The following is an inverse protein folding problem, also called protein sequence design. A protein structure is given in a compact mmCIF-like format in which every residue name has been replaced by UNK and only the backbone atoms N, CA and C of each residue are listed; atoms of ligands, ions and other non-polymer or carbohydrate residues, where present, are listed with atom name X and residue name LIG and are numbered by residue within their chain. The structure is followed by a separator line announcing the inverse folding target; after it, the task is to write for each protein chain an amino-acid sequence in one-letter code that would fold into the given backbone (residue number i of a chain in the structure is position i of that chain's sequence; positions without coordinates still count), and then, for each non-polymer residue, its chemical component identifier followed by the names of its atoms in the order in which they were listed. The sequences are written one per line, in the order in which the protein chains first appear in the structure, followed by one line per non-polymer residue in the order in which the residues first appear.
data_IF_996826418202
#
_entry.id   IF_996826418202
#
_cell.length_a   1.000
_cell.length_b   1.000
_cell.length_c   1.000
_cell.angle_alpha   90.00
_cell.angle_beta   90.00
_cell.angle_gamma   90.00
#
_symmetry.space_group_name_H-M   'P 1'
#
loop_
_entity.id
_entity.type
_entity.pdbx_description
1 polymer ?
#
# COMPACT_ATOMS: atom_id res chain seq x y z
N UNK A 1 -18.74 42.30 49.93
CA UNK A 1 -18.52 43.19 48.98
C UNK A 1 -17.82 42.92 47.99
N UNK A 2 -18.42 43.14 46.92
CA UNK A 2 -17.61 42.67 45.73
C UNK A 2 -16.53 42.75 45.20
N UNK A 3 -15.84 41.99 44.86
CA UNK A 3 -14.40 41.93 43.65
C UNK A 3 -14.80 42.15 42.91
N UNK A 4 -15.23 43.33 42.46
CA UNK A 4 -15.43 43.86 40.79
C UNK A 4 -14.17 44.19 39.97
N UNK A 5 -13.22 42.70 39.72
CA UNK A 5 -12.31 43.00 38.81
C UNK A 5 -12.64 43.71 37.85
N UNK A 6 -11.89 45.15 37.68
CA UNK A 6 -12.48 46.00 36.45
C UNK A 6 -11.51 45.73 35.03
N UNK A 7 -11.72 45.01 34.56
CA UNK A 7 -10.86 44.19 33.16
C UNK A 7 -10.81 45.82 32.69
N UNK A 8 -9.96 46.64 32.49
CA UNK A 8 -10.03 47.47 31.53
C UNK A 8 -10.29 47.32 30.01
N UNK A 9 -10.74 48.28 29.79
CA UNK A 9 -11.46 48.29 28.49
C UNK A 9 -9.94 47.75 27.18
N UNK A 10 -9.42 48.51 27.51
CA UNK A 10 -7.92 47.72 26.86
C UNK A 10 -7.33 46.25 26.99
N UNK A 11 -7.27 45.75 27.97
CA UNK A 11 -7.10 44.20 28.29
C UNK A 11 -8.11 43.47 27.26
N UNK A 12 -9.85 43.91 27.23
CA UNK A 12 -10.34 43.16 26.03
C UNK A 12 -9.95 42.92 24.53
N UNK A 13 -9.69 44.69 24.31
CA UNK A 13 -8.90 44.61 23.15
C UNK A 13 -7.73 44.09 22.71
N UNK A 14 -6.81 43.83 23.34
CA UNK A 14 -5.51 43.13 23.39
C UNK A 14 -5.90 41.89 23.26
N UNK A 15 -6.47 40.89 24.33
CA UNK A 15 -7.12 39.91 24.02
C UNK A 15 -7.50 40.03 22.71
N UNK A 16 -8.59 40.32 22.45
CA UNK A 16 -9.21 40.08 20.81
C UNK A 16 -8.18 40.25 19.78
N UNK A 17 -7.06 41.12 19.94
CA UNK A 17 -6.19 41.17 18.78
C UNK A 17 -5.22 40.11 19.02
N UNK A 18 -4.93 39.33 20.31
CA UNK A 18 -4.27 38.05 20.08
C UNK A 18 -5.08 36.93 19.50
N UNK A 19 -6.28 37.00 19.79
CA UNK A 19 -7.10 35.60 19.35
C UNK A 19 -7.41 35.86 18.22
N UNK A 20 -7.48 37.23 17.52
CA UNK A 20 -7.82 37.48 16.29
C UNK A 20 -6.07 37.26 15.39
N UNK A 21 -5.51 37.09 15.83
CA UNK A 21 -4.06 36.72 15.38
C UNK A 21 -3.64 35.70 15.45
N UNK A 22 -4.13 35.08 16.25
CA UNK A 22 -3.82 33.49 16.54
C UNK A 22 -4.67 32.56 15.61
N UNK A 23 -6.02 32.75 15.40
CA UNK A 23 -7.03 32.51 14.31
C UNK A 23 -6.34 32.61 12.50
N UNK A 24 -5.84 33.61 12.70
CA UNK A 24 -5.22 34.00 11.52
C UNK A 24 -3.81 32.69 11.46
N UNK A 25 -3.20 32.69 12.26
CA UNK A 25 -2.14 31.75 12.19
C UNK A 25 -2.48 30.21 12.07
N UNK A 26 -3.73 30.12 12.76
CA UNK A 26 -4.15 28.65 12.69
C UNK A 26 -4.71 28.01 11.10
N UNK A 27 -5.71 29.30 11.02
CA UNK A 27 -6.10 29.29 9.49
C UNK A 27 -5.16 29.45 8.58
N UNK A 28 -3.70 29.92 8.68
CA UNK A 28 -3.02 29.66 7.45
C UNK A 28 -2.34 28.23 7.75
N UNK A 29 -1.59 27.50 8.73
CA UNK A 29 -1.33 26.25 9.20
C UNK A 29 -2.47 25.13 8.70
N UNK A 30 -3.84 25.67 8.31
CA UNK A 30 -4.67 24.39 7.99
C UNK A 30 -5.13 25.01 6.36
N UNK A 31 -5.02 26.08 6.33
CA UNK A 31 -4.84 26.14 4.70
C UNK A 31 -3.97 25.64 4.31
N UNK A 32 -2.71 25.90 4.57
CA UNK A 32 -1.41 24.85 3.81
C UNK A 32 -1.43 23.67 3.71
N UNK A 33 -1.99 22.74 5.04
CA UNK A 33 -1.49 21.77 4.95
C UNK A 33 -2.92 21.36 4.02
N UNK A 34 -4.08 21.82 3.77
CA UNK A 34 -5.04 21.66 3.06
C UNK A 34 -4.87 21.85 1.56
N UNK A 35 -4.65 22.92 1.34
CA UNK A 35 -4.20 22.85 -0.35
C UNK A 35 -2.70 23.21 -0.54
N UNK A 36 -2.05 21.90 -0.19
CA UNK A 36 -0.51 21.21 -0.98
C UNK A 36 -1.20 21.04 -2.32
N UNK A 37 -1.86 21.82 -2.94
CA UNK A 37 -2.33 21.65 -4.14
C UNK A 37 -1.80 22.79 -5.11
N UNK A 38 -1.35 22.65 -6.73
CA UNK A 38 -0.94 23.22 -7.24
C UNK A 38 -0.33 24.68 -6.91
N UNK A 39 0.93 24.55 -7.95
CA UNK A 39 1.88 23.82 -9.01
C UNK A 39 2.78 23.44 -8.43
N UNK A 40 2.69 21.82 -8.21
CA UNK A 40 3.82 20.83 -8.44
C UNK A 40 3.97 20.93 -10.45
N UNK A 41 5.45 20.87 -10.85
CA UNK A 41 5.74 20.81 -12.01
C UNK A 41 6.32 19.17 -12.40
N UNK A 42 6.06 18.65 -13.63
CA UNK A 42 6.50 17.27 -13.70
C UNK A 42 7.52 16.90 -12.83
N UNK A 43 8.99 17.98 -13.07
CA UNK A 43 9.81 17.48 -12.48
C UNK A 43 9.56 17.90 -10.73
N UNK A 44 9.59 18.73 -10.45
CA UNK A 44 9.27 19.20 -9.20
C UNK A 44 8.49 17.79 -8.20
N UNK A 45 7.64 16.93 -9.09
CA UNK A 45 7.06 15.98 -8.42
C UNK A 45 7.60 14.70 -8.22
N UNK A 46 8.30 14.57 -9.36
CA UNK A 46 9.71 13.64 -9.25
C UNK A 46 10.34 14.00 -7.74
N UNK A 47 10.84 15.04 -7.96
CA UNK A 47 12.15 15.36 -6.98
C UNK A 47 11.28 14.87 -5.38
N UNK A 48 9.80 15.62 -5.45
CA UNK A 48 9.32 15.29 -4.06
C UNK A 48 8.96 14.26 -3.71
N UNK A 49 8.42 13.68 -4.76
CA UNK A 49 8.39 12.07 -4.44
C UNK A 49 9.31 11.32 -4.19
N UNK A 50 10.40 11.41 -4.82
CA UNK A 50 11.78 11.36 -4.16
C UNK A 50 12.24 11.49 -2.61
N UNK A 51 12.02 12.33 -2.71
CA UNK A 51 12.28 12.71 -1.02
C UNK A 51 11.42 11.90 -0.06
N UNK A 52 10.12 12.30 -0.69
CA UNK A 52 9.14 11.65 0.03
C UNK A 52 9.75 9.85 0.79
N UNK A 53 9.99 9.48 -0.57
CA UNK A 53 9.94 7.93 -0.52
C UNK A 53 11.75 7.45 0.30
N UNK A 54 12.18 8.22 0.21
CA UNK A 54 13.70 8.15 1.27
C UNK A 54 13.26 8.12 2.38
N UNK A 55 12.14 9.00 2.76
CA UNK A 55 11.20 9.60 3.95
C UNK A 55 10.78 8.52 4.78
N UNK A 56 10.32 7.24 3.84
CA UNK A 56 9.60 6.15 4.05
C UNK A 56 8.00 7.21 4.02
N UNK A 57 7.73 8.30 3.95
CA UNK A 57 6.50 8.98 3.26
C UNK A 57 5.84 8.40 2.31
N UNK A 58 5.41 6.98 2.14
CA UNK A 58 5.02 6.44 0.82
C UNK A 58 3.39 6.98 0.33
N UNK A 59 3.04 7.14 1.19
CA UNK A 59 1.96 7.77 1.19
C UNK A 59 1.72 9.53 0.31
N UNK A 60 2.52 10.20 0.50
CA UNK A 60 3.03 11.42 0.33
C UNK A 60 3.79 11.45 -1.26
N UNK A 61 4.79 10.53 -1.29
CA UNK A 61 5.36 9.71 -2.70
C UNK A 61 4.32 9.37 -3.74
N UNK A 62 3.11 8.87 -2.77
CA UNK A 62 2.61 8.21 -4.24
C UNK A 62 1.37 9.54 -4.82
N UNK A 63 1.21 10.38 -3.90
CA UNK A 63 0.55 11.30 -4.39
C UNK A 63 1.47 11.94 -5.38
N UNK A 64 2.85 12.40 -5.19
CA UNK A 64 3.66 13.21 -6.27
C UNK A 64 3.82 12.72 -7.70
N UNK A 65 4.21 11.12 -7.45
CA UNK A 65 3.95 10.17 -8.54
C UNK A 65 3.62 10.02 -9.39
N UNK A 66 1.96 10.17 -8.94
CA UNK A 66 0.58 9.95 -9.16
C UNK A 66 0.76 11.36 -10.36
N UNK A 67 0.64 12.27 -9.68
CA UNK A 67 0.80 13.87 -10.48
C UNK A 67 1.60 13.81 -11.64
N UNK A 68 3.25 13.22 -11.54
CA UNK A 68 3.83 13.35 -12.54
C UNK A 68 3.53 12.09 -13.50
N UNK A 69 2.94 11.25 -12.83
CA UNK A 69 2.43 9.85 -14.47
C UNK A 69 1.09 10.70 -14.93
N UNK A 70 0.02 11.60 -14.45
CA UNK A 70 -1.07 11.93 -15.13
C UNK A 70 0.06 13.03 -15.94
N UNK A 71 0.75 13.47 -15.66
CA UNK A 71 1.44 14.41 -16.47
C UNK A 71 2.69 13.94 -17.68
N UNK A 72 2.78 12.45 -17.99
CA UNK A 72 3.45 12.17 -19.10
C UNK A 72 3.22 10.47 -18.43
N UNK A 73 2.19 10.29 -19.07
CA UNK A 73 1.53 8.66 -19.28
C UNK A 73 2.12 8.06 -19.56
N UNK A 74 2.77 8.32 -20.73
CA UNK A 74 3.44 7.28 -21.47
C UNK A 74 5.04 6.56 -20.86
N UNK A 75 5.02 7.34 -20.33
CA UNK A 75 6.57 7.20 -18.91
C UNK A 75 6.23 6.16 -18.22
N UNK A 76 6.70 4.36 -18.58
CA UNK A 76 6.39 3.62 -18.15
C UNK A 76 7.37 3.68 -16.87
N UNK A 77 8.48 4.09 -16.34
CA UNK A 77 9.32 4.44 -14.94
C UNK A 77 8.53 5.25 -13.85
N UNK A 78 7.82 6.31 -14.27
CA UNK A 78 7.26 7.17 -13.28
C UNK A 78 5.55 6.20 -13.12
N UNK A 79 5.25 5.91 -13.81
CA UNK A 79 4.20 4.70 -13.36
C UNK A 79 4.42 3.21 -12.95
N UNK A 80 5.64 3.09 -13.23
CA UNK A 80 6.28 2.28 -11.81
C UNK A 80 6.00 2.50 -10.60
N UNK A 81 6.64 3.72 -10.38
CA UNK A 81 6.88 4.70 -9.34
C UNK A 81 5.50 4.86 -8.46
N UNK A 82 4.73 5.42 -9.25
CA UNK A 82 3.14 5.43 -8.70
C UNK A 82 2.61 4.65 -8.55
N UNK A 83 2.65 2.88 -9.05
CA UNK A 83 2.21 2.25 -8.79
C UNK A 83 2.84 1.78 -7.46
N UNK A 84 4.14 1.82 -7.47
CA UNK A 84 5.07 1.02 -5.95
C UNK A 84 4.66 1.46 -5.14
N UNK A 85 4.99 2.62 -5.13
CA UNK A 85 4.35 3.84 -3.76
C UNK A 85 3.25 3.72 -2.75
N UNK A 86 1.84 3.67 -4.44
CA UNK A 86 0.64 3.14 -3.85
C UNK A 86 0.78 2.10 -2.85
N UNK A 87 1.69 0.90 -3.56
CA UNK A 87 1.29 -0.25 -3.20
C UNK A 87 1.78 -0.35 -1.61
N UNK A 88 3.21 0.63 -1.46
CA UNK A 88 3.48 0.84 -0.08
C UNK A 88 2.76 1.72 0.54
N UNK A 89 2.41 2.48 0.33
CA UNK A 89 1.26 3.33 1.19
C UNK A 89 -0.18 2.49 1.90
N UNK A 90 -0.15 1.29 1.46
CA UNK A 90 -1.29 0.13 1.50
C UNK A 90 -2.37 0.62 0.54
N UNK A 91 -2.86 1.54 -0.35
CA UNK A 91 -3.82 1.81 -0.91
C UNK A 91 -3.79 1.17 -2.02
N UNK A 92 -4.21 -0.03 -2.05
CA UNK A 92 -3.99 -1.24 -3.05
C UNK A 92 -5.04 -0.96 -4.25
N UNK A 93 -6.05 -0.53 -3.83
CA UNK A 93 -7.35 -0.39 -4.51
C UNK A 93 -7.13 0.97 -5.71
N UNK A 94 -5.90 1.93 -5.28
CA UNK A 94 -5.84 3.24 -6.06
C UNK A 94 -4.39 2.68 -7.19
N UNK A 95 -4.06 1.71 -6.55
CA UNK A 95 -2.86 1.13 -7.66
C UNK A 95 -3.24 0.00 -8.17
N UNK A 96 -4.09 -0.77 -8.26
CA UNK A 96 -4.91 -1.57 -9.22
C UNK A 96 -5.82 -0.55 -10.11
N UNK A 97 -6.77 0.47 -9.70
CA UNK A 97 -7.13 1.65 -10.59
C UNK A 97 -6.02 1.72 -11.69
N UNK A 98 -5.20 2.32 -10.97
CA UNK A 98 -4.17 3.19 -11.95
C UNK A 98 -3.51 1.83 -12.86
N UNK A 99 -3.12 0.95 -12.40
CA UNK A 99 -2.38 -0.55 -13.46
C UNK A 99 -3.70 -0.54 -14.61
N UNK A 100 -5.13 -0.72 -13.99
CA UNK A 100 -5.79 -0.81 -15.01
C UNK A 100 -5.89 0.32 -16.46
N UNK A 101 -6.06 1.58 -15.80
CA UNK A 101 -5.97 2.86 -16.41
C UNK A 101 -4.93 2.27 -17.83
N UNK A 102 -4.24 1.91 -17.39
CA UNK A 102 -2.69 2.11 -17.81
C UNK A 102 -2.15 0.64 -18.60
N UNK A 103 -3.20 -0.06 -18.41
CA UNK A 103 -2.74 -1.84 -19.31
C UNK A 103 -2.63 -1.77 -20.26
N UNK A 104 -3.29 -0.91 -21.05
CA UNK A 104 -3.11 -0.72 -22.74
C UNK A 104 -1.53 -0.51 -23.04
N UNK A 105 -0.84 -0.27 -22.13
CA UNK A 105 0.85 0.45 -22.40
C UNK A 105 1.15 -1.62 -22.62
N UNK A 106 1.85 -1.94 -23.58
CA UNK A 106 2.59 -3.44 -23.88
C UNK A 106 3.83 -3.39 -22.61
N UNK A 107 4.57 -1.88 -22.29
CA UNK A 107 5.63 -1.99 -21.87
C UNK A 107 5.59 -2.17 -20.01
N UNK A 108 4.41 -1.95 -19.29
CA UNK A 108 3.82 -2.40 -18.33
C UNK A 108 3.55 -3.60 -17.89
N UNK A 109 3.10 -4.41 -18.94
CA UNK A 109 3.22 -5.91 -18.54
C UNK A 109 3.78 -7.08 -17.70
N UNK A 110 4.95 -5.97 -18.61
CA UNK A 110 6.47 -7.24 -17.82
C UNK A 110 6.68 -6.16 -16.69
N UNK A 111 6.64 -5.24 -16.00
CA UNK A 111 7.06 -4.66 -14.70
C UNK A 111 6.64 -5.82 -13.35
N UNK A 112 7.59 -5.85 -12.64
CA UNK A 112 7.87 -6.79 -11.38
C UNK A 112 6.91 -6.34 -10.65
N UNK A 113 6.22 -4.82 -10.46
CA UNK A 113 5.38 -4.61 -9.45
C UNK A 113 4.11 -4.51 -10.25
N UNK A 114 3.91 -4.34 -11.65
CA UNK A 114 2.35 -4.96 -12.17
C UNK A 114 1.95 -6.29 -12.24
N UNK A 115 2.95 -7.47 -12.45
CA UNK A 115 2.67 -8.42 -11.92
C UNK A 115 2.07 -8.76 -10.78
N UNK A 116 3.34 -8.27 -9.76
CA UNK A 116 2.49 -8.26 -8.59
C UNK A 116 0.96 -7.80 -8.16
N UNK A 117 0.73 -6.73 -8.67
CA UNK A 117 -0.92 -5.81 -8.41
C UNK A 117 -1.71 -7.20 -9.85
N UNK A 118 -1.27 -7.52 -10.64
CA UNK A 118 -1.96 -8.62 -11.12
C UNK A 118 -2.60 -9.85 -10.18
N UNK A 119 -1.67 -10.28 -9.69
CA UNK A 119 -1.84 -11.28 -8.92
C UNK A 119 -2.49 -10.98 -7.65
N UNK A 120 -2.36 -10.04 -7.04
CA UNK A 120 -3.38 -8.97 -5.87
C UNK A 120 -4.58 -9.17 -6.48
N UNK A 121 -4.71 -8.88 -8.12
CA UNK A 121 -5.78 -8.55 -8.66
C UNK A 121 -6.41 -9.85 -8.74
N UNK A 122 -6.07 -11.07 -9.16
CA UNK A 122 -6.47 -12.49 -8.79
C UNK A 122 -6.95 -12.89 -7.16
N UNK A 123 -6.28 -12.76 -6.42
CA UNK A 123 -6.41 -13.10 -5.34
C UNK A 123 -8.05 -12.52 -4.94
N UNK A 124 -7.81 -11.07 -5.18
CA UNK A 124 -9.10 -10.44 -4.43
C UNK A 124 -11.00 -10.93 -5.64
N UNK A 125 -10.27 -11.25 -6.64
CA UNK A 125 -11.64 -11.89 -7.32
C UNK A 125 -11.98 -13.07 -6.98
N UNK A 126 -11.06 -14.11 -6.20
CA UNK A 126 -11.26 -15.43 -5.88
C UNK A 126 -10.68 -16.21 -7.25
N UNK A 127 -9.95 -15.69 -8.41
CA UNK A 127 -9.45 -16.65 -9.46
C UNK A 127 -7.55 -16.95 -8.66
N UNK A 128 -7.72 -18.10 -7.92
CA UNK A 128 -6.59 -19.09 -7.22
C UNK A 128 -5.81 -19.37 -8.37
N UNK A 129 -6.61 -20.45 -9.39
CA UNK A 129 -5.79 -20.48 -10.73
C UNK A 129 -5.07 -19.78 -11.41
N UNK A 130 -5.75 -18.58 -11.65
CA UNK A 130 -4.85 -17.65 -12.31
C UNK A 130 -3.43 -17.66 -11.48
N UNK A 131 -3.88 -16.50 -10.07
CA UNK A 131 -2.92 -16.33 -9.56
C UNK A 131 -1.36 -17.42 -9.22
N UNK A 132 -2.00 -18.49 -9.12
CA UNK A 132 -1.19 -20.03 -8.66
C UNK A 132 -0.15 -19.80 -10.17
N UNK A 133 -0.95 -19.74 -11.27
CA UNK A 133 -0.28 -19.81 -12.58
C UNK A 133 0.92 -18.84 -12.56
N UNK A 134 0.58 -18.00 -12.53
CA UNK A 134 1.33 -16.75 -12.57
C UNK A 134 2.51 -16.55 -11.81
N UNK A 135 2.24 -17.01 -10.89
CA UNK A 135 3.44 -17.46 -9.37
C UNK A 135 3.84 -18.76 -9.87
N UNK A 136 4.05 -19.68 -10.49
CA UNK A 136 4.69 -20.43 -11.13
C UNK A 136 4.85 -20.39 -12.12
N UNK A 137 4.81 -19.36 -13.07
CA UNK A 137 5.47 -19.33 -14.60
C UNK A 137 6.27 -18.13 -14.48
N UNK A 138 6.43 -17.10 -13.33
CA UNK A 138 7.37 -16.11 -13.30
C UNK A 138 8.12 -15.23 -12.12
N UNK A 139 9.24 -15.74 -12.25
CA UNK A 139 10.77 -15.35 -11.70
C UNK A 139 10.99 -13.81 -11.32
N UNK A 140 10.71 -13.42 -11.89
CA UNK A 140 10.18 -11.52 -11.62
C UNK A 140 8.95 -11.03 -10.81
N UNK A 141 7.85 -12.18 -10.31
CA UNK A 141 7.27 -11.49 -9.12
C UNK A 141 8.06 -11.02 -8.21
N UNK A 142 8.13 -9.67 -7.34
CA UNK A 142 8.38 -9.47 -5.85
C UNK A 142 7.74 -10.34 -5.19
N UNK A 143 8.01 -11.83 -5.17
CA UNK A 143 7.71 -12.50 -3.95
C UNK A 143 8.94 -13.73 -3.46
N UNK A 144 9.45 -13.54 -2.77
CA UNK A 144 10.63 -14.17 -2.44
C UNK A 144 10.76 -15.77 -2.45
N UNK A 145 10.83 -16.27 -2.62
CA UNK A 145 11.44 -18.32 -2.82
C UNK A 145 10.90 -18.61 -1.84
N UNK A 146 11.74 -17.83 -0.75
CA UNK A 146 11.31 -18.67 1.21
C UNK A 146 10.06 -18.69 1.15
N UNK A 147 9.46 -17.37 0.83
CA UNK A 147 7.75 -17.49 1.29
C UNK A 147 6.44 -18.30 0.19
N UNK A 148 7.14 -18.87 -1.15
CA UNK A 148 6.10 -18.83 -2.28
C UNK A 148 5.44 -20.39 -1.92
N UNK A 149 6.29 -21.33 -1.12
CA UNK A 149 5.76 -22.50 -0.62
C UNK A 149 4.28 -21.90 0.20
N UNK A 150 4.33 -21.11 1.35
CA UNK A 150 3.30 -21.15 1.96
C UNK A 150 1.88 -20.28 1.39
N UNK A 151 2.12 -19.08 0.03
CA UNK A 151 1.62 -18.84 -0.55
C UNK A 151 0.56 -19.45 -1.34
N UNK A 152 1.80 -20.91 -2.31
CA UNK A 152 0.77 -22.22 -3.37
C UNK A 152 -0.04 -22.43 -2.48
N UNK A 153 0.26 -22.95 -1.18
CA UNK A 153 -0.12 -23.73 -0.02
C UNK A 153 -1.67 -23.28 0.01
N UNK A 154 -1.47 -21.59 0.50
CA UNK A 154 -3.17 -20.83 0.20
C UNK A 154 -3.79 -20.96 -0.93
N UNK A 155 -3.08 -21.29 -2.38
CA UNK A 155 -3.75 -21.16 -3.84
C UNK A 155 -4.36 -22.44 -4.15
N UNK A 156 -4.13 -23.61 -3.31
CA UNK A 156 -4.23 -24.88 -3.61
C UNK A 156 -5.57 -25.57 -3.95
N UNK A 157 -6.34 -26.18 -4.46
CA UNK A 157 -7.48 -26.57 -4.28
C UNK A 157 -7.71 -27.70 -3.62
N UNK A 158 -6.95 -27.84 -2.62
CA UNK A 158 -7.22 -29.45 -2.42
C UNK A 158 -6.69 -29.83 -0.89
N UNK A 159 -6.65 -29.57 0.40
CA UNK A 159 -6.12 -30.00 1.49
C UNK A 159 -4.88 -30.95 1.24
N UNK A 160 -4.64 -31.75 0.20
CA UNK A 160 -3.24 -32.90 0.08
C UNK A 160 -2.33 -31.60 -0.68
N UNK A 161 -2.67 -30.79 -1.44
CA UNK A 161 -1.77 -30.25 -2.76
C UNK A 161 -1.30 -29.10 -1.55
N UNK A 162 -2.31 -28.66 -0.78
CA UNK A 162 -2.20 -27.63 0.20
C UNK A 162 -0.83 -27.96 1.11
N UNK A 163 -1.08 -28.92 1.65
CA UNK A 163 0.45 -29.39 2.17
C UNK A 163 1.38 -29.96 1.49
N UNK A 164 1.40 -30.60 0.26
CA UNK A 164 2.44 -30.72 -0.19
C UNK A 164 3.03 -29.54 -0.87
N UNK A 165 2.60 -28.53 -0.93
CA UNK A 165 3.25 -27.40 -0.91
C UNK A 165 3.89 -26.64 0.39
N UNK A 166 3.42 -26.36 1.09
CA UNK A 166 3.75 -26.50 2.50
C UNK A 166 5.03 -27.04 3.02
N UNK A 167 4.77 -28.04 2.58
CA UNK A 167 5.76 -28.82 3.12
C UNK A 167 7.17 -28.86 1.94
N UNK A 168 7.03 -27.87 1.30
CA UNK A 168 8.17 -27.61 0.51
C UNK A 168 9.10 -26.10 1.32
N UNK A 169 8.54 -25.60 2.65
CA UNK A 169 9.32 -24.70 3.23
C UNK A 169 10.51 -24.72 4.12
N UNK A 170 11.16 -24.26 3.77
CA UNK A 170 12.68 -24.71 4.42
C UNK A 170 12.86 -24.68 5.73
N UNK A 171 12.11 -23.74 6.45
CA UNK A 171 12.03 -23.60 7.87
C UNK A 171 11.06 -24.37 8.85
N UNK A 172 10.73 -25.81 8.18
CA UNK A 172 10.05 -26.57 9.35
C UNK A 172 10.48 -27.22 10.13
N UNK A 173 11.41 -27.76 10.36
CA UNK A 173 12.16 -28.39 10.83
C UNK A 173 12.28 -27.75 12.84
N UNK A 174 11.88 -28.16 13.57
CA UNK A 174 11.43 -28.66 15.12
C UNK A 174 13.15 -27.97 15.66
N UNK A 175 12.98 -26.72 16.51
CA UNK A 175 14.18 -25.60 16.95
C UNK A 175 14.41 -24.90 16.01
N UNK A 176 14.37 -24.39 14.78
CA UNK A 176 14.31 -23.51 14.02
C UNK A 176 13.19 -22.21 14.34
N UNK A 177 13.51 -21.16 14.63
CA UNK A 177 13.23 -19.88 14.87
C UNK A 177 12.13 -19.60 13.88
N UNK A 178 11.64 -20.22 12.91
CA UNK A 178 11.14 -19.78 11.71
C UNK A 178 9.92 -21.06 11.78
N UNK A 179 9.88 -22.07 12.26
CA UNK A 179 9.30 -23.29 12.23
C UNK A 179 7.58 -22.99 12.79
N UNK A 180 7.79 -21.90 13.24
CA UNK A 180 6.37 -21.94 13.87
C UNK A 180 5.36 -21.35 13.05
N UNK A 181 6.14 -20.54 11.96
CA UNK A 181 5.57 -19.73 10.37
C UNK A 181 5.07 -21.50 9.79
N UNK A 182 6.09 -21.91 9.41
CA UNK A 182 5.39 -23.52 9.31
C UNK A 182 3.82 -23.95 9.84
N UNK A 183 4.18 -24.60 10.94
CA UNK A 183 2.99 -25.34 12.04
C UNK A 183 1.97 -24.25 11.66
N UNK A 184 1.86 -22.92 12.23
CA UNK A 184 0.89 -22.08 12.27
C UNK A 184 0.02 -22.09 11.08
N UNK A 185 0.61 -21.97 9.70
CA UNK A 185 0.21 -21.98 8.48
C UNK A 185 -0.50 -23.43 8.09
N UNK A 186 -0.12 -24.62 8.50
CA UNK A 186 -0.19 -25.62 8.51
C UNK A 186 -1.62 -26.13 9.44
N UNK A 187 -1.52 -25.60 10.42
CA UNK A 187 -2.67 -25.69 10.86
C UNK A 187 -3.91 -25.10 10.41
N UNK A 188 -3.68 -23.31 10.22
CA UNK A 188 -4.70 -22.89 9.73
C UNK A 188 -5.42 -23.25 8.18
N UNK A 189 -4.13 -23.85 7.49
CA UNK A 189 -4.94 -24.72 6.06
C UNK A 189 -5.91 -25.81 6.42
N UNK A 190 -5.07 -26.61 7.11
CA UNK A 190 -6.55 -27.57 8.09
C UNK A 190 -7.61 -27.18 8.20
N UNK A 191 -7.41 -26.04 9.20
CA UNK A 191 -8.87 -25.69 9.78
C UNK A 191 -9.67 -24.78 8.61
N UNK A 192 -8.92 -24.97 7.88
CA UNK A 192 -9.60 -24.22 6.32
C UNK A 192 -10.38 -25.38 5.50
N UNK A 193 -9.74 -26.35 5.08
CA UNK A 193 -10.20 -27.18 4.23
C UNK A 193 -11.23 -28.06 5.42
N UNK A 194 -11.22 -28.54 6.63
CA UNK A 194 -12.90 -29.19 7.44
C UNK A 194 -13.39 -28.32 7.21
N UNK A 195 -13.47 -26.95 7.28
CA UNK A 195 -14.97 -26.01 7.61
C UNK A 195 -15.51 -26.15 5.71
N UNK A 196 -14.52 -26.21 4.60
CA UNK A 196 -15.16 -26.29 3.46
C UNK A 196 -15.89 -27.62 3.69
N UNK A 197 -15.69 -28.61 4.31
CA UNK A 197 -15.76 -29.89 4.38
C UNK A 197 -17.31 -30.20 4.73
N UNK A 198 -17.37 -29.44 5.91
CA UNK A 198 -18.64 -29.20 6.22
C UNK A 198 -19.77 -28.25 5.87
N UNK A 199 -19.58 -28.09 4.61
CA UNK A 199 -20.42 -27.02 3.99
C UNK A 199 -21.25 -27.12 2.42
N UNK A 200 -20.83 -28.91 2.02
CA UNK A 200 -21.10 -29.94 1.48
C UNK A 200 -21.82 -30.95 1.95
#
# INVERSE_FOLDING_TARGET
MDSKVILNKNFYKTIFFFTLVFSFVVTKKIYASENLHYLSSYYGSLLAGQIAKYNNENKIASKYYRFANQKNPKNSDILELSLMSSLLSGDIKLALEDLEKYDNNLSTENSKISQLLKFIKYIKNENYKKALNLLNQNEEIIITTKVQPIIKAWLADSFSKAKSEIDQFEYKSDGLVMSDIYFIHLALINNFYKDKAKCY
#
